data_IF_839578868356
#
_entry.id   IF_839578868356
#
_cell.length_a   1.000
_cell.length_b   1.000
_cell.length_c   1.000
_cell.angle_alpha   90.00
_cell.angle_beta   90.00
_cell.angle_gamma   90.00
#
_symmetry.space_group_name_H-M   'P 1'
#
loop_
_entity.id
_entity.type
_entity.pdbx_description
1 polymer ?
#
# COMPACT_ATOMS: atom_id res chain seq x y z
N UNK A 1 -3.51 3.33 26.53
CA UNK A 1 -2.89 3.03 25.70
C UNK A 1 -3.73 2.52 23.90
N UNK A 2 -3.61 3.29 23.37
CA UNK A 2 -4.45 3.05 22.10
C UNK A 2 -3.67 2.07 21.05
N UNK A 3 -4.32 0.97 20.68
CA UNK A 3 -3.97 -0.48 19.87
C UNK A 3 -4.29 -0.23 18.48
N UNK A 4 -4.04 -0.69 17.68
CA UNK A 4 -4.80 -1.14 15.88
C UNK A 4 -5.48 -0.76 15.97
N UNK A 5 -6.31 -1.98 16.97
CA UNK A 5 -7.31 -2.33 16.72
C UNK A 5 -9.02 -1.16 17.22
N UNK A 6 -8.20 -0.22 17.64
CA UNK A 6 -9.08 0.75 18.14
C UNK A 6 -9.14 2.25 17.10
N UNK A 7 -8.30 2.22 15.82
CA UNK A 7 -7.97 2.99 14.82
C UNK A 7 -8.19 2.34 12.97
N UNK A 8 -8.01 0.95 12.99
CA UNK A 8 -7.74 0.13 11.90
C UNK A 8 -9.28 0.44 11.38
N UNK A 9 -9.26 0.12 9.76
CA UNK A 9 -10.53 0.14 9.23
C UNK A 9 -11.27 -1.56 9.11
N UNK A 10 -11.93 -2.02 9.26
CA UNK A 10 -12.65 -2.95 9.19
C UNK A 10 -13.51 -3.71 8.14
N UNK A 11 -13.60 -4.32 7.58
CA UNK A 11 -14.50 -5.06 6.79
C UNK A 11 -13.63 -4.40 5.42
N UNK A 12 -12.60 -4.62 4.96
CA UNK A 12 -11.60 -4.15 3.84
C UNK A 12 -12.58 -5.18 2.74
N UNK A 13 -12.26 -4.99 1.48
CA UNK A 13 -12.48 -5.45 0.16
C UNK A 13 -11.27 -6.20 0.27
N UNK A 14 -11.24 -7.31 0.07
CA UNK A 14 -10.37 -8.21 -0.30
C UNK A 14 -10.59 -9.19 -2.02
N UNK A 15 -9.44 -9.94 -2.66
CA UNK A 15 -9.42 -10.35 -3.91
C UNK A 15 -8.78 -11.32 -3.81
N UNK A 16 -8.57 -12.31 -4.84
CA UNK A 16 -7.60 -13.41 -4.98
C UNK A 16 -7.24 -13.28 -5.58
N UNK A 17 -5.94 -14.47 -5.42
CA UNK A 17 -4.65 -14.47 -6.46
C UNK A 17 -4.78 -14.50 -7.91
N UNK A 18 -5.49 -15.36 -8.09
CA UNK A 18 -6.57 -15.71 -9.54
C UNK A 18 -7.04 -14.69 -9.97
N UNK A 19 -7.69 -13.71 -9.13
CA UNK A 19 -9.00 -12.70 -9.76
C UNK A 19 -7.69 -11.71 -10.54
N UNK A 20 -9.13 -11.40 -11.77
CA UNK A 20 -7.60 -10.39 -12.96
C UNK A 20 -7.46 -9.17 -12.37
N UNK A 21 -6.73 -8.80 -12.99
CA UNK A 21 -6.16 -6.98 -13.10
C UNK A 21 -7.13 -6.11 -13.09
N UNK A 22 -7.72 -6.40 -14.35
CA UNK A 22 -8.92 -5.56 -14.77
C UNK A 22 -10.01 -5.52 -13.45
N UNK A 23 -10.72 -6.88 -12.79
CA UNK A 23 -11.38 -6.33 -11.63
C UNK A 23 -10.96 -5.82 -10.33
N UNK A 24 -9.89 -5.85 -10.55
CA UNK A 24 -9.25 -4.75 -9.40
C UNK A 24 -9.12 -3.36 -9.87
N UNK A 25 -8.17 -3.01 -10.78
CA UNK A 25 -8.69 -1.98 -11.24
C UNK A 25 -9.93 -0.93 -11.05
N UNK A 26 -11.23 -1.56 -11.54
CA UNK A 26 -12.34 -1.71 -11.66
C UNK A 26 -12.99 -1.43 -9.57
N UNK A 27 -12.43 -2.47 -9.28
CA UNK A 27 -12.83 -2.48 -7.71
C UNK A 27 -12.27 -1.37 -7.21
N UNK A 28 -10.99 -0.73 -7.38
CA UNK A 28 -10.57 0.77 -6.95
C UNK A 28 -11.52 1.98 -7.25
N UNK A 29 -11.25 2.01 -8.58
CA UNK A 29 -12.64 2.65 -8.99
C UNK A 29 -13.71 3.08 -8.58
N UNK A 30 -14.42 1.75 -8.05
CA UNK A 30 -15.94 1.65 -7.33
C UNK A 30 -15.80 2.36 -6.39
N UNK A 31 -14.14 1.86 -5.02
CA UNK A 31 -14.14 2.08 -3.98
C UNK A 31 -13.17 3.18 -3.39
N UNK A 32 -12.63 3.81 -4.48
CA UNK A 32 -12.02 5.09 -4.79
C UNK A 32 -10.23 4.68 -3.51
N UNK A 33 -10.09 3.16 -4.02
CA UNK A 33 -8.83 3.17 -3.11
C UNK A 33 -7.60 2.82 -4.30
N UNK A 34 -6.65 3.20 -3.95
CA UNK A 34 -5.29 2.86 -4.71
C UNK A 34 -5.29 1.14 -4.21
N UNK A 35 -5.36 0.53 -3.43
CA UNK A 35 -4.81 -0.46 -3.18
C UNK A 35 -5.57 -1.58 -2.22
N UNK A 36 -5.52 -2.66 -2.30
CA UNK A 36 -6.57 -3.92 -2.25
C UNK A 36 -5.42 -5.01 -1.35
N UNK A 37 -5.81 -5.49 -0.53
CA UNK A 37 -5.34 -7.52 -0.16
C UNK A 37 -6.14 -7.94 -0.85
N UNK A 38 -4.88 -8.90 -1.06
CA UNK A 38 -5.02 -10.67 -1.71
C UNK A 38 -5.22 -11.76 -0.62
N UNK A 39 -5.84 -11.79 -1.24
CA UNK A 39 -6.09 -13.26 0.13
C UNK A 39 -6.38 -14.45 -0.54
N UNK A 40 -6.07 -15.81 0.26
CA UNK A 40 -6.34 -17.08 0.01
C UNK A 40 -7.10 -17.80 0.96
N UNK A 41 -8.12 -17.68 0.93
CA UNK A 41 -9.55 -17.64 1.79
C UNK A 41 -9.56 -15.94 2.68
N UNK A 42 -8.88 -16.69 4.54
CA UNK A 42 -8.71 -15.55 5.16
C UNK A 42 -7.40 -15.05 5.48
N UNK A 43 -6.54 -15.89 4.77
CA UNK A 43 -5.05 -15.61 4.91
C UNK A 43 -4.61 -14.35 3.72
N UNK A 44 -3.95 -13.36 4.67
CA UNK A 44 -3.07 -12.85 3.50
C UNK A 44 -2.14 -13.29 2.64
N UNK A 45 -2.29 -13.22 1.47
CA UNK A 45 -0.89 -13.77 0.97
C UNK A 45 -0.52 -12.22 0.03
N UNK A 46 -0.82 -11.02 -0.06
CA UNK A 46 -0.21 -10.07 -0.41
C UNK A 46 -0.94 -8.68 -0.79
N UNK A 47 -0.23 -7.82 -1.12
CA UNK A 47 -1.28 -6.50 -1.87
C UNK A 47 -0.74 -6.01 -3.05
N UNK A 48 -2.12 -5.57 -3.74
CA UNK A 48 -2.04 -5.03 -4.93
C UNK A 48 -2.27 -3.68 -5.34
N UNK A 49 -1.44 -2.89 -5.64
CA UNK A 49 -1.82 -1.11 -5.47
C UNK A 49 -1.90 -1.21 -7.05
N UNK A 50 -2.64 0.46 -7.21
CA UNK A 50 -2.63 0.89 -8.86
C UNK A 50 -1.93 1.35 -9.33
N UNK A 51 -0.42 1.42 -8.52
CA UNK A 51 0.85 1.21 -8.95
C UNK A 51 1.38 -0.28 -9.80
N UNK A 52 1.17 -0.99 -8.63
CA UNK A 52 1.71 -2.25 -9.49
C UNK A 52 1.00 -2.98 -10.14
N UNK A 53 -0.33 -2.58 -10.75
CA UNK A 53 -1.25 -2.68 -12.11
C UNK A 53 -0.29 -2.24 -13.06
N UNK A 54 -0.15 -0.54 -12.90
CA UNK A 54 0.64 -0.26 -14.44
C UNK A 54 2.38 -0.09 -14.26
N UNK A 55 2.66 -0.75 -13.70
CA UNK A 55 4.53 -0.80 -13.51
C UNK A 55 4.29 -2.19 -13.94
N UNK A 56 4.08 -3.32 -13.29
CA UNK A 56 4.21 -4.63 -13.62
C UNK A 56 3.28 -5.27 -14.65
N UNK A 57 1.96 -4.64 -14.89
CA UNK A 57 1.06 -4.79 -15.80
C UNK A 57 1.48 -4.41 -16.79
N UNK A 58 1.12 -2.83 -17.33
CA UNK A 58 0.76 -1.97 -18.22
C UNK A 58 2.30 -1.99 -19.29
N UNK A 59 3.41 -1.68 -18.05
CA UNK A 59 4.21 -0.71 -18.63
C UNK A 59 5.45 -2.42 -19.17
N UNK A 60 5.07 -3.70 -18.54
CA UNK A 60 5.56 -5.07 -18.86
C UNK A 60 4.80 -5.60 -20.09
N UNK A 61 3.80 -4.63 -20.15
CA UNK A 61 3.08 -5.29 -21.99
C UNK A 61 2.62 -6.38 -22.04
N UNK A 62 1.56 -6.80 -20.36
CA UNK A 62 1.00 -7.68 -20.06
C UNK A 62 -0.49 -7.80 -20.64
N UNK A 63 -0.78 -9.37 -21.35
CA UNK A 63 -2.16 -9.00 -21.82
C UNK A 63 -2.97 -8.96 -20.18
N UNK A 64 -3.73 -7.64 -20.31
CA UNK A 64 -4.43 -7.35 -19.04
C UNK A 64 -5.90 -8.14 -18.66
N UNK A 65 -6.37 -8.94 -20.24
CA UNK A 65 -7.51 -9.62 -19.46
C UNK A 65 -7.07 -11.06 -19.27
N UNK A 66 -6.31 -11.31 -19.14
CA UNK A 66 -5.29 -12.65 -18.66
C UNK A 66 -4.58 -12.43 -17.48
N UNK A 67 -3.99 -11.23 -17.23
CA UNK A 67 -2.91 -10.70 -16.34
C UNK A 67 -3.80 -11.24 -14.82
N UNK A 68 -3.33 -11.95 -13.80
CA UNK A 68 -4.06 -12.38 -12.92
C UNK A 68 -3.07 -11.27 -11.48
N UNK A 69 -3.87 -10.95 -10.42
CA UNK A 69 -3.31 -10.55 -9.19
C UNK A 69 -1.73 -11.28 -8.69
N UNK A 70 -1.78 -12.40 -9.17
CA UNK A 70 -0.62 -13.12 -8.25
C UNK A 70 0.48 -12.68 -8.91
N UNK A 71 0.28 -12.26 -10.39
CA UNK A 71 1.50 -11.73 -11.44
C UNK A 71 1.89 -10.25 -11.06
N UNK A 72 1.37 -9.56 -10.48
CA UNK A 72 1.51 -8.06 -9.90
C UNK A 72 1.66 -7.69 -9.05
N UNK A 73 0.89 -8.55 -7.79
CA UNK A 73 0.90 -8.25 -6.72
C UNK A 73 2.21 -8.36 -5.94
N UNK A 74 2.82 -7.32 -4.63
CA UNK A 74 3.74 -7.78 -3.93
C UNK A 74 3.39 -8.99 -2.96
N UNK A 75 4.22 -10.13 -2.84
CA UNK A 75 3.85 -11.30 -1.64
C UNK A 75 4.74 -10.84 -0.57
N UNK A 76 5.76 -10.33 -0.52
CA UNK A 76 6.22 -9.68 0.79
C UNK A 76 5.69 -8.75 1.67
N UNK A 77 4.64 -8.80 2.51
CA UNK A 77 4.12 -7.48 2.40
C UNK A 77 4.09 -7.50 4.28
N UNK A 78 4.31 -6.21 4.81
CA UNK A 78 4.56 -6.02 6.19
C UNK A 78 3.17 -5.56 6.89
N UNK A 79 3.09 -6.46 7.86
CA UNK A 79 1.75 -6.62 8.69
C UNK A 79 1.69 -6.24 9.85
N UNK A 80 0.85 -5.86 11.04
CA UNK A 80 0.84 -5.55 11.92
C UNK A 80 -0.20 -6.26 12.23
N UNK A 81 -0.91 -7.07 13.63
CA UNK A 81 -1.35 -7.02 14.35
C UNK A 81 -2.49 -6.11 15.31
N UNK A 82 -3.77 -6.62 15.47
CA UNK A 82 -5.14 -5.63 16.31
C UNK A 82 -4.32 -5.23 17.50
N UNK A 83 -3.71 -6.34 18.43
CA UNK A 83 -3.35 -5.54 20.02
C UNK A 83 -2.16 -5.07 19.82
N UNK A 84 -1.30 -4.62 18.59
CA UNK A 84 -0.09 -3.66 18.70
C UNK A 84 -0.76 -1.90 18.89
N UNK A 85 0.36 -1.73 19.84
CA UNK A 85 0.44 -0.28 20.11
C UNK A 85 0.57 0.57 18.77
N UNK A 86 0.05 1.86 18.56
CA UNK A 86 -0.06 2.37 17.47
C UNK A 86 1.35 3.35 16.78
N UNK A 87 1.70 3.96 18.55
CA UNK A 87 3.04 4.27 18.26
C UNK A 87 4.11 3.23 18.06
N UNK A 88 4.16 2.18 17.89
CA UNK A 88 5.54 1.00 17.23
C UNK A 88 4.84 1.24 15.90
N UNK A 89 3.45 1.16 15.61
CA UNK A 89 3.55 1.23 13.86
C UNK A 89 3.53 2.58 13.32
N UNK A 90 3.37 3.48 13.97
CA UNK A 90 4.02 4.50 13.42
C UNK A 90 5.32 4.70 13.19
N UNK A 91 6.16 4.17 14.30
CA UNK A 91 7.57 4.40 14.04
C UNK A 91 7.96 3.52 13.11
N UNK A 92 7.42 2.23 12.59
CA UNK A 92 7.42 1.41 11.71
C UNK A 92 6.98 1.79 9.82
N UNK A 93 5.85 2.37 9.97
CA UNK A 93 5.66 2.91 8.81
C UNK A 93 6.30 4.45 8.53
N UNK A 94 7.13 4.92 9.45
CA UNK A 94 8.31 6.20 9.10
C UNK A 94 9.31 5.42 8.96
N UNK A 95 9.96 4.33 9.10
CA UNK A 95 11.08 3.58 9.24
C UNK A 95 11.17 2.96 7.53
N UNK A 96 9.74 2.66 6.96
CA UNK A 96 9.72 1.78 6.13
C UNK A 96 8.95 2.91 4.87
N UNK A 97 8.83 4.13 5.37
CA UNK A 97 7.98 5.01 3.86
C UNK A 97 6.65 4.76 3.47
N UNK A 98 6.25 3.64 4.41
CA UNK A 98 4.95 3.08 3.72
C UNK A 98 3.73 3.87 4.86
N UNK A 99 2.66 3.96 4.14
CA UNK A 99 1.28 4.65 4.73
C UNK A 99 0.26 4.00 5.20
N UNK A 100 -0.06 2.60 4.68
CA UNK A 100 -1.01 1.61 5.43
C UNK A 100 -0.19 0.09 5.49
N UNK A 101 -0.82 -0.74 6.21
CA UNK A 101 -0.52 -1.93 7.21
C UNK A 101 -1.67 -2.66 6.66
N UNK A 102 -1.51 -3.88 6.39
CA UNK A 102 -2.65 -4.81 6.69
C UNK A 102 -2.58 -5.03 8.01
N UNK A 103 -3.69 -5.61 8.59
CA UNK A 103 -4.06 -5.94 9.97
C UNK A 103 -3.94 -7.15 10.07
N UNK A 104 -3.38 -8.08 10.68
CA UNK A 104 -4.03 -9.61 10.38
C UNK A 104 -4.00 -10.14 12.28
N UNK A 105 -4.58 -11.32 12.55
CA UNK A 105 -4.69 -12.00 14.04
C UNK A 105 -3.71 -12.79 14.08
N UNK A 106 -3.90 -13.77 15.45
CA UNK A 106 -3.07 -14.78 15.51
C UNK A 106 -2.84 -16.10 14.56
N UNK A 107 -3.91 -15.69 14.13
CA UNK A 107 -3.56 -17.02 13.16
C UNK A 107 -3.50 -16.16 11.28
N UNK A 108 -2.82 -15.07 11.30
CA UNK A 108 -2.51 -14.35 10.05
C UNK A 108 -3.84 -14.25 9.19
N UNK A 109 -5.18 -14.17 9.29
CA UNK A 109 -6.12 -14.08 8.38
C UNK A 109 -6.19 -12.22 8.90
N UNK A 110 -6.61 -12.07 7.52
CA UNK A 110 -6.79 -10.46 7.83
C UNK A 110 -8.09 -10.26 8.62
N UNK A 111 -7.75 -8.88 9.45
CA UNK A 111 -8.80 -8.34 10.15
C UNK A 111 -9.18 -6.83 9.69
N UNK A 112 -8.32 -6.14 8.93
CA UNK A 112 -8.55 -4.86 8.59
C UNK A 112 -7.25 -4.38 7.78
N UNK A 113 -6.92 -3.01 7.79
CA UNK A 113 -5.83 -2.13 6.94
C UNK A 113 -6.27 -0.82 8.17
N UNK A 114 -4.32 -0.46 8.57
CA UNK A 114 -4.54 0.60 9.49
C UNK A 114 -3.71 1.51 8.41
N UNK A 115 -4.45 2.74 8.73
CA UNK A 115 -3.25 3.69 7.95
C UNK A 115 -2.51 5.01 8.47
N UNK A 116 -1.81 5.72 7.76
CA UNK A 116 -1.10 6.40 8.71
C UNK A 116 -2.35 7.81 8.98
N UNK A 117 -3.08 8.20 8.09
CA UNK A 117 -4.77 9.09 8.18
C UNK A 117 -5.35 8.42 9.31
N UNK A 118 -6.22 7.44 9.35
CA UNK A 118 -6.18 6.61 10.73
C UNK A 118 -5.43 7.07 11.80
N UNK A 119 -4.47 6.92 12.00
CA UNK A 119 -3.69 6.86 13.44
C UNK A 119 -3.81 8.48 13.72
N UNK A 120 -3.61 9.43 12.55
CA UNK A 120 -3.42 10.90 13.08
C UNK A 120 -4.80 11.44 13.62
N UNK A 121 -5.86 10.61 12.72
CA UNK A 121 -7.72 11.06 13.00
C UNK A 121 -7.95 10.52 14.29
N UNK A 122 -7.58 9.33 14.57
CA UNK A 122 -8.32 8.51 15.98
C UNK A 122 -7.18 8.49 17.06
N UNK A 123 -5.75 8.17 16.81
CA UNK A 123 -4.85 7.81 17.71
C UNK A 123 -3.95 8.66 18.47
N UNK A 124 -4.11 9.64 18.08
CA UNK A 124 -3.25 11.12 18.42
C UNK A 124 -2.98 11.53 19.41
N UNK A 125 -2.47 10.93 20.69
CA UNK A 125 -2.05 11.49 22.10
C UNK A 125 -0.59 12.08 21.94
N UNK A 126 -0.09 12.34 20.88
CA UNK A 126 1.00 12.99 20.44
C UNK A 126 1.12 13.65 19.15
N UNK A 127 0.50 14.60 18.78
CA UNK A 127 0.75 15.26 17.47
C UNK A 127 1.97 15.65 17.17
N UNK A 128 2.87 16.04 17.90
CA UNK A 128 4.29 16.17 17.96
C UNK A 128 5.31 14.83 16.66
N UNK A 129 4.93 13.42 17.38
CA UNK A 129 5.00 12.79 17.29
C UNK A 129 4.70 12.16 15.58
N UNK A 130 3.21 12.42 15.03
CA UNK A 130 2.74 11.77 14.23
C UNK A 130 3.14 13.25 13.05
N UNK A 131 3.01 14.54 13.61
CA UNK A 131 3.79 15.56 12.56
C UNK A 131 5.28 15.16 12.40
N UNK A 132 6.43 14.56 12.86
CA UNK A 132 7.39 14.19 12.57
C UNK A 132 7.25 12.71 11.47
N UNK A 133 6.40 11.79 11.97
CA UNK A 133 6.65 10.49 11.38
C UNK A 133 5.74 11.16 9.63
N UNK A 134 4.86 12.06 9.49
CA UNK A 134 4.30 12.55 8.39
C UNK A 134 5.41 13.14 7.63
N UNK A 135 6.49 14.14 8.01
CA UNK A 135 7.78 14.37 7.39
C UNK A 135 8.60 14.01 6.73
N UNK A 136 8.78 12.16 7.65
CA UNK A 136 9.50 11.61 7.49
C UNK A 136 9.03 10.32 5.95
N UNK A 137 8.01 10.10 6.20
CA UNK A 137 7.13 9.38 4.96
C UNK A 137 6.73 10.16 4.01
N UNK A 138 6.88 11.81 4.22
CA UNK A 138 6.34 12.66 2.92
C UNK A 138 7.84 13.27 2.31
N UNK A 139 9.18 12.74 2.93
CA UNK A 139 10.12 13.36 2.20
C UNK A 139 10.18 12.52 0.89
N UNK A 140 10.37 13.27 -0.21
CA UNK A 140 10.51 12.93 -1.63
C UNK A 140 11.75 11.95 -1.53
N UNK A 141 11.44 10.67 -1.68
CA UNK A 141 12.60 9.81 -2.33
C UNK A 141 13.80 10.70 -3.51
N UNK A 142 15.11 10.87 -3.16
CA UNK A 142 15.70 11.37 -4.07
C UNK A 142 15.32 11.38 -5.61
N UNK A 143 14.95 12.51 -6.66
CA UNK A 143 14.59 11.72 -7.61
C UNK A 143 15.68 11.04 -8.59
N UNK A 144 15.24 10.17 -9.05
CA UNK A 144 16.09 9.58 -10.06
C UNK A 144 16.04 10.62 -11.67
N UNK A 145 17.40 11.05 -11.10
CA UNK A 145 17.84 11.62 -12.22
C UNK A 145 18.10 11.39 -12.80
N UNK A 146 17.79 10.21 -13.59
CA UNK A 146 18.76 9.41 -14.33
C UNK A 146 17.53 9.69 -15.98
N UNK A 147 16.64 9.91 -15.58
CA UNK A 147 16.15 10.11 -16.70
C UNK A 147 15.44 11.91 -17.29
N UNK A 148 16.10 12.74 -16.26
CA UNK A 148 15.86 14.14 -16.73
C UNK A 148 17.06 14.57 -18.19
N UNK A 149 17.89 13.71 -18.26
CA UNK A 149 18.82 13.86 -19.16
C UNK A 149 19.11 13.59 -20.48
N UNK A 150 17.84 12.29 -20.51
CA UNK A 150 17.51 12.35 -22.21
C UNK A 150 16.49 13.22 -23.17
N UNK A 151 16.32 14.18 -22.46
CA UNK A 151 15.04 14.79 -22.94
C UNK A 151 16.16 16.13 -23.77
N UNK A 152 16.70 16.74 -23.48
CA UNK A 152 17.90 17.49 -23.76
C UNK A 152 19.27 17.47 -25.07
N UNK A 153 19.07 16.72 -25.74
CA UNK A 153 20.05 16.49 -26.89
C UNK A 153 19.94 16.24 -27.85
N UNK A 154 18.67 16.48 -28.73
CA UNK A 154 18.43 15.99 -29.96
C UNK A 154 17.78 17.81 -30.35
N UNK A 155 18.16 18.33 -30.40
CA UNK A 155 18.37 19.36 -31.66
C UNK A 155 19.85 19.92 -32.06
N UNK A 156 19.99 19.51 -33.17
CA UNK A 156 20.72 19.84 -34.50
C UNK A 156 19.77 20.46 -35.14
N UNK A 157 20.77 22.22 -35.18
CA UNK A 157 20.40 22.69 -36.23
C UNK A 157 20.80 22.22 -37.71
N UNK A 158 19.64 21.90 -38.27
CA UNK A 158 19.56 22.17 -39.97
C UNK A 158 20.34 23.00 -40.72
#
# INVERSE_FOLDING_TARGET
MTTVADVMTRDVRTMRPQDSVVDAARCMDELNVGVIPVCDGDRLVGMVTDRDIVVRGVAQAADLKTCKLQDVMSGHVRTVREDDNVDDVLAEMSSAQIRRMPVVDRNDALVGIVSLGDIAAKGGDDEAEIGMSLGDISEPAAPDRSTENKAGSQRQPG
#
